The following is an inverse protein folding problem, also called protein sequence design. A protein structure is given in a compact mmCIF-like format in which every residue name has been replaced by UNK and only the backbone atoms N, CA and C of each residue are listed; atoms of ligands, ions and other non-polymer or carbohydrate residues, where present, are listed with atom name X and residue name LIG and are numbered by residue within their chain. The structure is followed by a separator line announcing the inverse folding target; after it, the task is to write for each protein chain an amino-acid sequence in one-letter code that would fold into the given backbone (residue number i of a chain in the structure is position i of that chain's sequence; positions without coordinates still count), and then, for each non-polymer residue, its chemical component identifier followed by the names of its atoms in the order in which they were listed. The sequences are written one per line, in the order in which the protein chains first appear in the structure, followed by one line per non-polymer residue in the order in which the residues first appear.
data_IF_836136391536
#
_entry.id   IF_836136391536
#
_cell.length_a   1.000
_cell.length_b   1.000
_cell.length_c   1.000
_cell.angle_alpha   90.00
_cell.angle_beta   90.00
_cell.angle_gamma   90.00
#
_symmetry.space_group_name_H-M   'P 1'
#
loop_
_entity.id
_entity.type
_entity.pdbx_description
1 polymer ?
#
# COMPACT_ATOMS: atom_id res chain seq x y z
N UNK A 1 -4.53 -12.32 -19.78
CA UNK A 1 -4.96 -11.39 -19.70
C UNK A 1 -6.04 -12.29 -18.50
N UNK A 2 -6.91 -13.18 -19.25
CA UNK A 2 -8.26 -14.05 -18.34
C UNK A 2 -7.18 -14.75 -16.81
N UNK A 3 -6.19 -15.08 -16.71
CA UNK A 3 -6.23 -15.64 -15.24
C UNK A 3 -5.49 -14.01 -14.94
N UNK A 4 -4.77 -13.43 -15.09
CA UNK A 4 -4.79 -12.14 -14.64
C UNK A 4 -6.22 -11.24 -14.43
N UNK A 5 -6.89 -11.67 -14.79
CA UNK A 5 -8.77 -11.13 -14.89
C UNK A 5 -9.38 -11.44 -13.11
N UNK A 6 -8.50 -12.60 -12.97
CA UNK A 6 -8.97 -13.35 -11.64
C UNK A 6 -9.56 -14.47 -12.01
N UNK A 7 -10.07 -15.12 -13.26
CA UNK A 7 -10.40 -16.32 -13.70
C UNK A 7 -9.72 -17.70 -13.62
N UNK A 8 -10.01 -18.18 -12.41
CA UNK A 8 -9.54 -19.48 -12.26
C UNK A 8 -9.24 -20.22 -13.25
N UNK A 9 -7.77 -21.46 -13.40
CA UNK A 9 -7.44 -22.25 -14.64
C UNK A 9 -8.03 -23.03 -15.22
N UNK A 10 -8.93 -23.50 -13.80
CA UNK A 10 -10.32 -24.54 -14.86
C UNK A 10 -10.52 -24.05 -15.53
N UNK A 11 -11.31 -22.62 -15.37
CA UNK A 11 -12.45 -21.65 -15.72
C UNK A 11 -12.02 -20.99 -16.99
N UNK A 12 -10.64 -20.57 -17.18
CA UNK A 12 -9.53 -20.62 -18.46
C UNK A 12 -9.75 -21.59 -19.43
N UNK A 13 -9.45 -22.84 -18.92
CA UNK A 13 -9.22 -24.16 -19.57
C UNK A 13 -11.13 -24.34 -20.41
N UNK A 14 -11.90 -24.19 -19.68
CA UNK A 14 -13.18 -24.21 -20.21
C UNK A 14 -13.11 -23.03 -21.35
N UNK A 15 -13.33 -21.88 -21.21
CA UNK A 15 -13.22 -20.85 -21.90
C UNK A 15 -12.33 -21.24 -23.62
N UNK A 16 -11.16 -21.08 -23.68
CA UNK A 16 -10.05 -22.13 -24.17
C UNK A 16 -10.87 -23.00 -24.99
N UNK A 17 -11.20 -24.25 -24.59
CA UNK A 17 -11.46 -25.42 -24.97
C UNK A 17 -12.99 -24.73 -26.25
N UNK A 18 -13.75 -24.01 -25.46
CA UNK A 18 -15.08 -23.48 -26.08
C UNK A 18 -14.42 -23.01 -27.34
N UNK A 19 -13.11 -21.53 -27.43
CA UNK A 19 -12.92 -20.69 -28.22
C UNK A 19 -12.43 -21.91 -29.66
N UNK A 20 -11.71 -22.58 -28.81
CA UNK A 20 -10.50 -23.08 -29.84
C UNK A 20 -10.52 -24.49 -30.12
N UNK A 21 -11.91 -25.21 -29.81
CA UNK A 21 -12.24 -26.16 -30.10
C UNK A 21 -11.21 -27.49 -29.36
N UNK A 22 -10.65 -27.37 -28.10
CA UNK A 22 -9.50 -28.13 -27.66
C UNK A 22 -9.60 -28.49 -26.23
N UNK A 23 -9.44 -29.32 -25.50
CA UNK A 23 -9.57 -29.56 -24.15
C UNK A 23 -8.35 -28.83 -23.66
N UNK A 24 -8.20 -27.97 -22.82
CA UNK A 24 -7.34 -27.73 -21.69
C UNK A 24 -7.50 -27.95 -20.39
N UNK A 25 -6.17 -28.20 -19.85
CA UNK A 25 -6.48 -28.75 -18.27
C UNK A 25 -5.55 -27.53 -17.36
N UNK A 26 -6.69 -27.76 -16.14
CA UNK A 26 -5.97 -26.74 -14.97
C UNK A 26 -4.41 -26.37 -15.15
N UNK A 27 -3.61 -27.96 -15.35
CA UNK A 27 -2.80 -27.67 -14.88
C UNK A 27 -1.68 -27.40 -16.59
N UNK A 28 -2.26 -27.40 -17.69
CA UNK A 28 -2.06 -26.71 -18.76
C UNK A 28 -2.02 -25.43 -18.62
N UNK A 29 -2.89 -24.67 -18.11
CA UNK A 29 -3.00 -23.47 -17.78
C UNK A 29 -2.28 -22.84 -16.84
N UNK A 30 -1.97 -23.74 -15.66
CA UNK A 30 -1.04 -23.03 -14.45
C UNK A 30 0.57 -23.42 -15.60
N UNK A 31 0.48 -24.14 -15.66
CA UNK A 31 2.02 -24.37 -16.89
C UNK A 31 2.33 -23.21 -17.69
N UNK A 32 1.47 -22.75 -18.86
CA UNK A 32 1.33 -21.38 -19.52
C UNK A 32 1.71 -20.49 -18.70
N UNK A 33 1.02 -20.11 -17.53
CA UNK A 33 0.84 -19.25 -16.46
C UNK A 33 2.57 -19.13 -15.43
N UNK A 34 2.84 -20.00 -15.31
CA UNK A 34 4.27 -20.70 -15.16
C UNK A 34 5.49 -19.62 -16.16
N UNK A 35 5.01 -19.30 -17.24
CA UNK A 35 5.82 -18.80 -18.49
C UNK A 35 6.27 -17.36 -18.40
N UNK A 36 5.36 -16.59 -17.37
CA UNK A 36 5.43 -15.25 -16.88
C UNK A 36 6.83 -15.34 -15.89
N UNK A 37 6.74 -16.23 -14.89
CA UNK A 37 7.99 -16.24 -13.88
C UNK A 37 9.49 -15.83 -14.19
N UNK A 38 9.81 -16.17 -15.60
CA UNK A 38 11.10 -15.48 -15.49
C UNK A 38 11.06 -14.14 -15.42
N UNK A 39 9.75 -13.59 -16.45
CA UNK A 39 9.68 -12.23 -16.63
C UNK A 39 9.03 -11.00 -15.44
N UNK A 40 8.33 -11.80 -14.34
CA UNK A 40 8.34 -11.28 -12.99
C UNK A 40 9.59 -11.24 -12.37
N UNK A 41 10.62 -12.57 -12.40
CA UNK A 41 12.12 -12.33 -11.81
C UNK A 41 12.50 -10.84 -12.07
N UNK A 42 12.66 -11.17 -13.74
CA UNK A 42 13.68 -10.16 -14.21
C UNK A 42 13.18 -8.33 -13.55
N UNK A 43 11.50 -8.29 -13.57
CA UNK A 43 11.25 -6.87 -13.48
C UNK A 43 11.39 -6.58 -11.51
N UNK A 44 11.20 -7.76 -11.12
CA UNK A 44 11.60 -7.38 -9.35
C UNK A 44 13.49 -7.27 -9.04
N UNK A 45 14.48 -8.17 -10.18
CA UNK A 45 15.40 -7.58 -9.70
C UNK A 45 16.01 -6.75 -11.09
N UNK A 46 15.40 -5.82 -11.78
CA UNK A 46 15.55 -4.48 -12.63
C UNK A 46 16.18 -3.80 -11.88
N UNK A 47 17.16 -2.79 -11.94
CA UNK A 47 17.62 -1.76 -11.59
C UNK A 47 16.45 -0.49 -11.58
N UNK A 48 17.09 -0.07 -10.58
CA UNK A 48 15.82 1.37 -10.49
C UNK A 48 16.30 2.88 -10.86
N UNK A 49 15.76 4.01 -11.14
CA UNK A 49 16.76 5.29 -11.37
C UNK A 49 17.29 5.46 -9.28
N UNK A 50 18.46 6.19 -10.00
CA UNK A 50 18.40 6.76 -8.12
C UNK A 50 18.19 7.26 -7.02
N UNK A 51 17.10 8.29 -8.16
CA UNK A 51 16.19 9.24 -7.53
C UNK A 51 14.69 9.40 -7.56
N UNK A 52 13.98 9.41 -6.88
CA UNK A 52 12.57 9.56 -7.18
C UNK A 52 11.84 10.41 -6.18
N UNK A 53 10.98 11.62 -6.31
CA UNK A 53 10.59 12.61 -5.84
C UNK A 53 9.74 11.98 -4.74
N UNK A 54 8.62 10.95 -4.78
CA UNK A 54 7.84 10.44 -4.08
C UNK A 54 7.97 8.98 -4.15
N UNK A 55 7.91 8.09 -2.80
CA UNK A 55 7.61 6.45 -3.08
C UNK A 55 6.41 6.54 -2.02
N UNK A 56 4.98 5.83 -2.74
CA UNK A 56 4.52 5.04 -1.62
C UNK A 56 4.27 3.72 -1.67
N UNK A 57 3.85 3.31 -0.34
CA UNK A 57 4.35 2.36 0.19
C UNK A 57 2.61 1.84 1.03
N UNK A 58 2.21 0.84 0.72
CA UNK A 58 1.41 -0.16 0.73
C UNK A 58 0.99 -1.42 1.13
N UNK A 59 0.23 -2.24 1.99
CA UNK A 59 0.02 -3.82 2.25
C UNK A 59 -1.33 -3.97 1.77
N UNK A 60 -1.54 -4.82 1.01
CA UNK A 60 -3.24 -6.10 1.00
C UNK A 60 -2.28 -7.27 1.79
N UNK A 61 -3.64 -7.65 2.51
CA UNK A 61 -3.67 -8.79 3.23
C UNK A 61 -4.26 -10.09 2.37
N UNK A 62 -3.74 -10.81 1.79
CA UNK A 62 -4.28 -12.17 1.22
C UNK A 62 -3.98 -13.52 2.08
N UNK A 63 -5.01 -14.44 1.70
CA UNK A 63 -4.64 -15.75 2.46
C UNK A 63 -4.09 -16.56 1.22
N UNK A 64 -3.23 -17.06 1.83
CA UNK A 64 -2.15 -18.41 1.32
C UNK A 64 -2.23 -19.83 1.31
N UNK A 65 -2.35 -20.64 0.71
CA UNK A 65 -2.55 -22.42 1.14
C UNK A 65 -0.66 -22.72 0.93
N UNK A 66 -0.44 -23.12 2.16
CA UNK A 66 1.19 -23.78 2.61
C UNK A 66 0.78 -25.27 2.79
N UNK A 67 1.33 -25.67 2.22
CA UNK A 67 1.25 -27.44 2.12
C UNK A 67 1.36 -27.53 4.04
N UNK A 68 2.34 -27.35 4.69
CA UNK A 68 2.19 -27.85 6.47
C UNK A 68 1.27 -26.93 7.26
N UNK A 69 0.63 -25.99 7.14
CA UNK A 69 0.33 -25.22 8.03
C UNK A 69 -1.30 -24.65 7.70
N UNK A 70 -1.98 -25.68 6.17
CA UNK A 70 -2.78 -24.51 5.58
C UNK A 70 -3.04 -23.47 5.02
N UNK A 71 -4.56 -22.83 5.52
CA UNK A 71 -4.29 -21.49 4.70
C UNK A 71 -3.57 -20.34 5.65
N UNK A 72 -2.47 -19.73 5.49
CA UNK A 72 -2.02 -18.57 6.13
C UNK A 72 -2.47 -17.01 5.48
N UNK A 73 -2.71 -16.31 6.55
CA UNK A 73 -2.63 -14.82 6.34
C UNK A 73 -1.51 -13.99 5.41
N UNK A 74 -0.68 -13.67 4.52
CA UNK A 74 0.21 -12.68 4.13
C UNK A 74 0.03 -11.54 3.22
N UNK A 75 0.98 -10.69 3.53
CA UNK A 75 1.11 -9.27 3.40
C UNK A 75 1.98 -9.33 2.09
N UNK A 76 0.68 -9.04 1.25
CA UNK A 76 1.33 -8.44 -0.15
C UNK A 76 1.75 -7.04 0.06
N UNK A 77 2.93 -6.14 0.07
CA UNK A 77 3.67 -5.16 0.01
C UNK A 77 4.26 -4.47 -1.44
N UNK A 78 3.83 -3.46 -1.48
CA UNK A 78 3.80 -2.55 -3.05
C UNK A 78 3.93 -0.84 -2.64
N UNK A 79 5.55 -1.09 -3.57
CA UNK A 79 5.98 0.18 -3.84
C UNK A 79 5.74 0.88 -4.91
N UNK A 80 5.45 1.94 -5.17
CA UNK A 80 4.93 2.66 -6.12
C UNK A 80 6.02 4.36 -6.17
N UNK A 81 6.79 4.39 -7.05
CA UNK A 81 7.38 5.31 -7.29
C UNK A 81 6.89 6.75 -8.34
N UNK A 82 7.10 8.10 -7.74
CA UNK A 82 6.90 9.23 -8.67
C UNK A 82 8.36 9.91 -9.02
N UNK A 83 8.67 9.49 -10.46
CA UNK A 83 10.45 10.06 -11.12
C UNK A 83 10.10 11.32 -10.92
N UNK A 84 11.59 12.48 -11.34
CA UNK A 84 11.25 13.86 -10.99
C UNK A 84 10.23 14.46 -12.38
N UNK A 85 10.19 13.58 -12.77
CA UNK A 85 9.59 14.23 -14.39
C UNK A 85 8.40 13.63 -13.95
N UNK A 86 7.77 13.36 -12.77
CA UNK A 86 6.12 12.77 -12.26
C UNK A 86 5.73 11.54 -13.01
N UNK A 87 6.73 10.88 -13.75
CA UNK A 87 6.18 9.64 -14.07
C UNK A 87 5.87 8.71 -12.91
N UNK A 88 4.75 7.77 -13.06
CA UNK A 88 4.80 6.66 -12.38
C UNK A 88 5.57 5.17 -12.45
N UNK A 89 5.85 4.85 -11.35
CA UNK A 89 6.65 3.70 -11.98
C UNK A 89 6.34 2.20 -10.55
N UNK A 90 5.81 1.09 -10.81
CA UNK A 90 5.62 0.34 -10.15
C UNK A 90 7.21 -0.12 -9.66
N UNK A 91 8.03 -0.12 -8.60
CA UNK A 91 9.56 -0.46 -7.99
C UNK A 91 9.36 -1.62 -7.21
N UNK A 92 8.46 -2.15 -6.89
CA UNK A 92 8.09 -3.73 -6.38
C UNK A 92 7.36 -3.89 -5.87
N UNK A 93 6.85 -5.27 -5.52
CA UNK A 93 5.59 -5.68 -4.68
C UNK A 93 6.45 -7.28 -4.30
N UNK A 94 5.79 -7.31 -2.74
CA UNK A 94 6.60 -8.75 -2.46
C UNK A 94 5.43 -9.22 -1.44
N UNK A 95 5.56 -10.56 -1.14
CA UNK A 95 4.75 -11.44 -0.75
C UNK A 95 5.60 -12.06 1.00
N UNK A 96 5.36 -11.22 1.54
CA UNK A 96 6.04 -11.67 3.31
C UNK A 96 4.85 -12.23 4.88
N UNK A 97 5.21 -12.94 5.73
CA UNK A 97 4.30 -13.42 6.41
C UNK A 97 3.81 -12.23 7.08
N UNK A 98 2.50 -12.04 7.56
CA UNK A 98 2.33 -10.83 8.10
C UNK A 98 3.52 -10.79 9.60
N UNK A 99 3.57 -11.29 10.53
CA UNK A 99 4.50 -11.41 11.47
C UNK A 99 5.57 -10.72 11.68
N UNK A 100 6.27 -10.41 10.58
CA UNK A 100 7.94 -10.00 10.26
C UNK A 100 7.81 -8.52 10.20
N UNK A 101 8.49 -8.41 11.49
CA UNK A 101 8.29 -6.62 11.89
C UNK A 101 9.88 -6.36 11.19
N UNK A 102 10.31 -7.19 10.49
CA UNK A 102 11.63 -6.58 9.84
C UNK A 102 10.90 -6.44 8.12
N UNK A 103 10.14 -7.04 7.72
CA UNK A 103 9.79 -6.62 6.19
C UNK A 103 9.79 -5.20 5.72
N UNK A 104 9.36 -4.69 6.52
CA UNK A 104 9.86 -3.00 5.92
C UNK A 104 11.64 -2.58 5.41
N UNK A 105 11.82 -2.93 6.30
CA UNK A 105 13.74 -2.83 6.54
C UNK A 105 13.92 -3.32 5.23
N UNK A 106 13.85 -4.61 4.97
CA UNK A 106 14.48 -5.44 4.66
C UNK A 106 14.35 -4.87 2.47
N UNK A 107 12.81 -4.58 2.11
CA UNK A 107 12.16 -4.04 1.63
C UNK A 107 12.99 -2.98 0.77
N UNK A 108 12.69 -2.09 1.57
CA UNK A 108 13.89 -0.40 1.12
C UNK A 108 15.13 -0.46 1.19
N UNK A 109 15.78 -1.92 1.79
CA UNK A 109 17.02 -2.31 2.00
C UNK A 109 17.20 -2.76 0.04
N UNK A 110 16.46 -3.60 -0.41
CA UNK A 110 16.22 -4.20 -1.47
C UNK A 110 16.14 -3.52 -2.51
N UNK A 111 15.14 -2.20 -2.78
CA UNK A 111 14.87 -1.30 -3.59
C UNK A 111 16.32 -0.08 -3.67
N UNK A 112 17.20 -0.24 -2.48
CA UNK A 112 18.37 0.51 -2.35
C UNK A 112 19.60 -0.13 -3.03
N UNK A 113 19.57 -1.78 -2.76
CA UNK A 113 20.53 -2.47 -3.83
C UNK A 113 20.30 -2.67 -5.43
N UNK A 114 18.96 -2.32 -5.63
CA UNK A 114 18.63 -2.22 -7.07
C UNK A 114 18.85 -0.31 -7.40
N UNK A 115 19.54 0.21 -6.65
CA UNK A 115 19.65 1.34 -7.54
C UNK A 115 19.13 2.68 -6.84
N UNK A 116 17.67 2.71 -6.15
CA UNK A 116 17.63 3.93 -5.68
C UNK A 116 18.22 4.69 -4.06
N UNK A 117 19.11 5.56 -4.53
CA UNK A 117 19.49 6.18 -3.49
C UNK A 117 19.19 7.13 -2.61
N UNK A 118 18.05 8.01 -3.42
CA UNK A 118 17.58 8.67 -2.84
C UNK A 118 15.99 8.94 -2.97
N UNK A 119 15.30 9.51 -1.74
CA UNK A 119 13.98 9.12 -1.97
C UNK A 119 13.39 10.62 -1.47
N UNK A 120 12.62 12.02 -1.89
CA UNK A 120 12.29 13.07 -1.13
C UNK A 120 11.65 12.91 0.17
N UNK A 121 10.71 12.21 -0.54
CA UNK A 121 9.37 12.01 0.67
C UNK A 121 8.72 10.10 0.40
N UNK A 122 8.22 9.57 1.72
CA UNK A 122 7.82 8.60 1.70
C UNK A 122 6.33 8.73 2.28
N UNK A 123 5.31 8.11 1.31
CA UNK A 123 3.97 8.51 1.62
C UNK A 123 3.25 6.65 2.07
N UNK A 124 2.86 6.68 3.55
CA UNK A 124 2.23 5.32 3.61
C UNK A 124 1.37 5.47 4.68
N UNK A 125 0.71 4.29 5.10
CA UNK A 125 -0.55 4.04 5.91
C UNK A 125 0.39 3.96 7.17
N UNK A 126 -0.26 3.92 8.57
CA UNK A 126 0.31 3.93 9.97
C UNK A 126 0.25 2.26 10.05
N UNK A 127 1.52 1.88 9.11
CA UNK A 127 2.38 0.17 8.96
C UNK A 127 2.86 0.22 10.22
N UNK A 128 2.71 -0.88 11.01
CA UNK A 128 4.06 -0.72 11.92
C UNK A 128 5.72 -1.09 11.28
N UNK A 129 6.51 -0.40 12.22
CA UNK A 129 7.79 -0.39 11.84
C UNK A 129 8.41 0.47 10.48
N UNK A 130 6.95 0.83 9.63
CA UNK A 130 7.56 1.52 8.48
C UNK A 130 8.33 3.16 8.50
N UNK A 131 7.98 3.72 9.56
CA UNK A 131 8.24 5.01 9.72
C UNK A 131 9.98 4.69 10.39
N UNK A 132 10.47 3.43 11.38
CA UNK A 132 11.53 3.01 12.10
C UNK A 132 12.82 2.73 10.70
N UNK A 133 11.99 1.67 9.68
CA UNK A 133 12.61 1.41 8.43
C UNK A 133 13.23 2.45 7.90
N UNK A 134 11.85 3.13 7.39
CA UNK A 134 12.53 4.62 6.28
C UNK A 134 13.07 5.30 6.73
N UNK A 135 13.44 5.80 8.34
CA UNK A 135 14.62 6.46 9.13
C UNK A 135 16.10 5.78 8.67
N UNK A 136 16.10 4.53 9.12
CA UNK A 136 16.78 3.58 8.73
C UNK A 136 17.83 3.72 7.47
N UNK A 137 17.28 3.23 6.64
CA UNK A 137 17.42 3.17 5.41
C UNK A 137 17.87 4.10 4.50
N UNK A 138 17.00 5.39 4.81
CA UNK A 138 16.69 6.87 3.69
C UNK A 138 16.58 7.70 5.10
N UNK A 139 17.84 8.35 5.53
CA UNK A 139 18.04 8.75 6.77
C UNK A 139 17.11 10.28 6.18
N UNK A 140 17.72 10.56 4.94
CA UNK A 140 17.54 11.96 4.10
C UNK A 140 15.84 12.26 4.00
N UNK A 141 15.32 11.19 3.89
CA UNK A 141 13.68 11.09 3.19
C UNK A 141 12.95 11.76 4.68
N UNK A 142 11.60 12.50 4.09
CA UNK A 142 10.49 12.87 4.51
C UNK A 142 9.60 11.50 4.62
N UNK A 143 8.89 11.55 5.56
CA UNK A 143 7.44 11.05 5.41
C UNK A 143 6.07 11.85 6.13
N UNK A 144 5.21 11.63 5.07
CA UNK A 144 3.98 11.56 5.26
C UNK A 144 2.97 10.55 5.78
N UNK A 145 2.09 10.61 6.71
CA UNK A 145 1.16 9.46 7.10
C UNK A 145 0.16 10.00 6.13
N UNK A 146 -0.76 8.97 5.53
CA UNK A 146 -1.50 9.32 4.80
C UNK A 146 -2.88 10.07 5.66
N UNK A 147 -3.68 11.04 5.41
CA UNK A 147 -4.26 11.21 6.34
C UNK A 147 -5.84 10.89 6.02
N UNK A 148 -5.60 10.37 4.69
CA UNK A 148 -7.33 9.67 4.47
C UNK A 148 -7.52 8.29 5.87
N UNK A 149 -6.16 7.42 5.16
CA UNK A 149 -6.00 6.32 6.36
C UNK A 149 -6.52 6.43 7.15
N UNK A 150 -5.63 7.24 8.38
CA UNK A 150 -5.88 8.20 9.39
C UNK A 150 -6.96 8.70 9.60
N UNK A 151 -7.79 9.04 8.86
CA UNK A 151 -9.21 9.89 9.21
C UNK A 151 -10.07 8.66 9.57
N UNK A 152 -10.10 7.72 8.29
CA UNK A 152 -10.89 6.11 8.59
C UNK A 152 -10.96 5.52 9.79
N UNK A 153 -9.47 5.40 9.93
CA UNK A 153 -9.22 4.37 11.11
C UNK A 153 -9.60 5.28 12.19
N UNK A 154 -9.13 6.42 12.58
CA UNK A 154 -10.25 7.11 13.55
C UNK A 154 -11.52 7.03 13.87
N UNK A 155 -11.84 7.59 12.68
CA UNK A 155 -13.76 7.05 12.84
C UNK A 155 -13.94 5.81 13.18
N UNK A 156 -13.61 4.70 12.70
CA UNK A 156 -13.85 3.23 14.08
C UNK A 156 -13.60 3.03 15.09
N UNK A 157 -12.64 4.07 15.87
CA UNK A 157 -12.50 4.09 17.02
C UNK A 157 -13.58 4.60 18.30
N UNK A 158 -14.32 5.67 16.60
CA UNK A 158 -15.39 6.87 17.50
C UNK A 158 -16.54 6.16 17.30
N UNK A 159 -17.62 6.57 18.69
CA UNK A 159 -19.09 6.13 18.56
C UNK A 159 -19.94 6.81 17.26
N UNK A 160 -20.57 5.99 16.71
CA UNK A 160 -21.61 6.48 15.57
C UNK A 160 -21.65 7.77 16.12
N UNK A 161 -22.59 8.29 16.31
CA UNK A 161 -23.00 9.66 17.27
C UNK A 161 -22.08 10.54 17.46
N UNK A 162 -20.73 9.98 17.10
CA UNK A 162 -19.85 11.28 17.47
C UNK A 162 -19.33 11.24 16.07
N UNK A 163 -19.03 10.40 15.28
CA UNK A 163 -18.59 10.41 14.29
C UNK A 163 -18.29 11.66 12.80
N UNK A 164 -19.12 12.31 13.06
CA UNK A 164 -19.47 13.40 12.02
C UNK A 164 -18.76 14.81 12.91
N UNK A 165 -18.68 14.63 14.30
CA UNK A 165 -18.42 15.62 14.82
C UNK A 165 -16.96 15.84 14.38
N UNK A 166 -16.31 14.87 15.18
CA UNK A 166 -15.25 14.52 14.64
C UNK A 166 -14.07 14.56 13.77
N UNK A 167 -15.24 14.10 12.94
CA UNK A 167 -14.47 13.97 11.36
C UNK A 167 -14.73 15.87 10.50
N UNK A 168 -15.41 16.67 11.11
CA UNK A 168 -15.34 17.70 10.84
C UNK A 168 -14.07 18.58 11.31
N UNK A 169 -13.78 18.59 12.94
CA UNK A 169 -13.05 18.79 13.28
C UNK A 169 -11.50 18.23 12.95
N UNK A 170 -11.06 16.60 12.75
CA UNK A 170 -10.55 16.55 12.41
C UNK A 170 -10.06 16.94 10.51
N UNK A 171 -11.28 17.55 9.43
CA UNK A 171 -10.95 17.73 8.65
C UNK A 171 -10.27 19.26 8.54
N UNK A 172 -10.58 19.96 9.62
CA UNK A 172 -10.10 21.39 9.57
C UNK A 172 -8.67 21.08 9.73
N UNK A 173 -7.99 19.98 10.74
CA UNK A 173 -6.98 19.77 10.57
C UNK A 173 -6.40 19.46 9.56
N UNK A 174 -6.76 18.71 8.64
CA UNK A 174 -6.21 18.03 7.27
C UNK A 174 -6.13 19.28 6.31
N UNK A 175 -6.71 20.20 6.04
CA UNK A 175 -7.24 20.97 5.07
C UNK A 175 -6.54 22.38 5.24
N UNK A 176 -6.26 22.45 6.81
CA UNK A 176 -5.44 23.88 7.05
C UNK A 176 -4.52 24.38 5.60
N UNK A 177 -4.75 25.54 5.37
CA UNK A 177 -3.27 26.33 4.63
C UNK A 177 -2.23 26.46 4.71
N UNK A 178 -1.80 26.35 6.31
CA UNK A 178 -0.65 26.37 6.72
C UNK A 178 -0.57 25.50 8.27
N UNK A 179 0.98 25.30 8.67
CA UNK A 179 1.14 24.88 10.06
C UNK A 179 0.51 25.00 10.98
N UNK A 180 0.56 26.71 11.36
CA UNK A 180 0.15 27.26 12.50
C UNK A 180 -1.67 26.97 12.21
N UNK A 181 -2.46 26.86 11.40
CA UNK A 181 -3.69 26.79 11.26
C UNK A 181 -3.96 25.39 11.89
N UNK A 182 -2.74 24.57 11.38
CA UNK A 182 -3.26 22.87 11.61
C UNK A 182 -3.14 22.82 12.79
N UNK A 183 -2.47 23.22 13.61
CA UNK A 183 -1.91 23.13 14.53
C UNK A 183 -2.93 23.88 15.96
N UNK A 184 -3.29 24.97 15.70
CA UNK A 184 -4.56 25.77 16.39
C UNK A 184 -5.84 24.75 15.66
N UNK A 185 -6.15 24.48 14.89
CA UNK A 185 -6.99 23.04 14.77
C UNK A 185 -6.97 22.00 15.64
N UNK A 186 -5.86 21.44 15.79
CA UNK A 186 -5.06 20.45 16.74
C UNK A 186 -5.49 20.64 18.28
N UNK A 187 -5.46 21.55 18.36
CA UNK A 187 -5.37 21.83 19.91
C UNK A 187 -6.86 22.21 20.52
N UNK A 188 -7.43 22.84 19.26
CA UNK A 188 -9.35 22.75 19.77
C UNK A 188 -9.98 21.25 19.41
N UNK A 189 -9.47 20.16 18.56
CA UNK A 189 -9.53 19.14 18.72
C UNK A 189 -9.52 18.22 20.17
N UNK A 190 -8.02 18.48 20.25
CA UNK A 190 -7.76 17.90 21.81
C UNK A 190 -8.36 18.39 22.99
N UNK A 191 -8.68 20.13 22.99
CA UNK A 191 -9.93 20.51 24.28
C UNK A 191 -11.18 19.67 23.94
N UNK A 192 -11.74 19.61 22.90
CA UNK A 192 -13.33 18.73 22.85
C UNK A 192 -13.50 17.29 22.73
N UNK A 193 -12.48 16.55 22.60
CA UNK A 193 -11.99 15.54 22.35
C UNK A 193 -11.22 14.41 23.70
N UNK A 194 -10.38 15.09 24.14
CA UNK A 194 -9.57 13.94 25.07
C UNK A 194 -9.91 13.31 26.15
N UNK A 195 -11.23 13.74 26.48
CA UNK A 195 -11.71 13.23 27.89
C UNK A 195 -12.48 12.13 27.50
N UNK A 196 -13.08 12.37 26.53
CA UNK A 196 -14.20 11.03 25.78
C UNK A 196 -12.93 10.24 24.42
N UNK A 197 -12.23 10.65 24.13
CA UNK A 197 -11.08 9.84 23.14
C UNK A 197 -9.66 9.64 23.27
N UNK A 198 -9.24 9.78 24.67
CA UNK A 198 -8.12 9.94 24.92
C UNK A 198 -6.79 9.44 23.71
N UNK A 199 -6.91 8.15 23.57
CA UNK A 199 -6.46 7.44 22.51
C UNK A 199 -6.80 7.93 21.06
N UNK A 200 -7.43 8.62 20.88
CA UNK A 200 -7.81 8.75 19.23
C UNK A 200 -6.88 10.32 19.30
N UNK A 201 -6.93 11.25 20.77
CA UNK A 201 -6.82 12.02 20.63
C UNK A 201 -5.04 12.30 20.43
N UNK A 202 -4.57 11.38 21.59
CA UNK A 202 -3.03 11.40 21.85
C UNK A 202 -2.20 10.87 20.19
N UNK A 203 -3.02 9.63 19.81
CA UNK A 203 -2.66 9.28 18.15
C UNK A 203 -2.00 10.14 17.39
N UNK A 204 -3.37 11.60 17.16
CA UNK A 204 -2.94 12.43 16.47
C UNK A 204 -2.24 13.34 16.79
N UNK A 205 -1.94 13.58 18.07
CA UNK A 205 -0.63 14.89 18.83
C UNK A 205 0.61 13.98 18.44
N UNK A 206 0.88 12.47 18.53
CA UNK A 206 1.57 11.96 18.18
C UNK A 206 2.10 11.94 16.85
N UNK A 207 1.35 11.77 15.91
CA UNK A 207 1.54 11.27 14.36
C UNK A 207 1.24 12.93 13.77
N UNK A 208 1.56 14.11 14.31
CA UNK A 208 0.97 15.16 14.04
C UNK A 208 2.18 15.88 12.91
N UNK A 209 3.67 15.46 13.46
CA UNK A 209 4.05 15.79 12.23
C UNK A 209 4.35 15.29 11.00
N UNK A 210 4.16 13.85 11.11
CA UNK A 210 4.15 13.18 9.77
C UNK A 210 2.67 13.27 8.84
N UNK A 211 1.74 13.55 9.50
CA UNK A 211 0.57 13.66 9.33
C UNK A 211 0.25 15.40 8.63
N UNK A 212 0.80 16.38 9.02
CA UNK A 212 1.36 17.79 8.82
C UNK A 212 2.58 18.12 7.67
N UNK A 213 3.23 16.76 7.05
CA UNK A 213 4.45 17.29 6.44
C UNK A 213 4.19 17.26 5.08
N UNK A 214 3.07 17.26 4.54
CA UNK A 214 2.27 18.07 3.48
C UNK A 214 2.58 19.54 3.25
N UNK A 215 2.35 20.11 4.09
CA UNK A 215 2.09 21.72 3.90
C UNK A 215 3.53 22.15 4.33
N UNK A 216 4.77 21.57 4.24
CA UNK A 216 6.23 21.50 3.63
C UNK A 216 6.17 21.97 2.26
N UNK A 217 5.64 21.31 1.76
CA UNK A 217 5.51 21.26 -0.64
C UNK A 217 4.61 22.42 -0.65
N UNK A 218 4.66 22.45 -1.76
CA UNK A 218 3.86 24.22 -2.83
C UNK A 218 2.88 23.23 -2.83
N UNK A 219 1.80 24.00 -2.99
CA UNK A 219 0.08 23.53 -2.67
C UNK A 219 -0.52 22.88 -4.12
N UNK A 220 0.41 22.64 -4.95
CA UNK A 220 0.05 22.43 -5.89
C UNK A 220 0.37 20.68 -5.97
N UNK A 221 1.55 20.14 -5.06
CA UNK A 221 1.54 18.98 -4.88
C UNK A 221 1.17 18.35 -3.82
N UNK A 222 0.31 19.03 -2.56
CA UNK A 222 -0.25 18.79 -1.25
C UNK A 222 -1.09 17.87 -1.85
N UNK A 223 -2.29 17.82 -2.76
CA UNK A 223 -3.74 17.16 -2.99
C UNK A 223 -2.66 15.55 -3.36
N UNK A 224 -1.87 15.26 -3.99
CA UNK A 224 -1.18 14.06 -4.27
C UNK A 224 -0.57 13.73 -2.84
N UNK A 225 0.21 14.12 -2.83
CA UNK A 225 1.01 13.71 -1.07
C UNK A 225 0.48 13.20 0.18
N UNK A 226 -0.17 13.97 0.14
CA UNK A 226 -1.42 13.98 1.72
C UNK A 226 -1.95 12.66 1.75
N UNK A 227 -1.84 12.00 0.85
CA UNK A 227 -2.71 10.39 0.61
C UNK A 227 -1.82 9.55 0.08
N UNK A 228 -2.24 7.88 -0.04
CA UNK A 228 -2.05 7.44 -0.64
C UNK A 228 -2.63 6.88 -1.83
N UNK A 229 -4.07 7.73 -2.27
CA UNK A 229 -4.81 7.28 -3.46
C UNK A 229 -4.04 6.64 -4.51
N UNK A 230 -2.89 7.44 -5.17
CA UNK A 230 -2.72 6.70 -6.29
C UNK A 230 -2.15 5.04 -6.17
N UNK A 231 -1.51 4.91 -4.88
CA UNK A 231 -1.38 3.27 -4.70
C UNK A 231 -2.54 2.75 -4.36
N UNK A 232 -3.32 3.45 -4.00
CA UNK A 232 -4.84 2.78 -3.09
C UNK A 232 -5.68 2.02 -4.49
N UNK A 233 -5.68 2.73 -5.69
CA UNK A 233 -6.21 2.64 -7.29
C UNK A 233 -5.74 1.65 -7.47
N UNK A 234 -4.08 1.36 -7.62
CA UNK A 234 -4.38 -0.13 -8.08
C UNK A 234 -4.02 -0.94 -6.83
N UNK A 235 -4.25 -1.11 -6.04
CA UNK A 235 -4.80 -1.80 -4.87
C UNK A 235 -5.64 -2.26 -4.67
N UNK A 236 -6.92 -1.68 -5.23
CA UNK A 236 -8.18 -1.50 -5.62
C UNK A 236 -8.47 -2.37 -6.63
N UNK A 237 -7.67 -2.59 -8.24
CA UNK A 237 -7.25 -3.55 -9.08
C UNK A 237 -6.83 -4.93 -8.33
N UNK A 238 -6.24 -4.86 -7.75
CA UNK A 238 -5.56 -5.88 -7.25
C UNK A 238 -6.56 -7.04 -6.39
N UNK A 239 -7.04 -6.17 -6.05
CA UNK A 239 -8.46 -6.78 -4.80
C UNK A 239 -9.39 -7.08 -5.79
N UNK A 240 -9.78 -6.37 -6.53
CA UNK A 240 -11.35 -6.65 -7.53
C UNK A 240 -10.33 -7.99 -8.29
N UNK A 241 -9.59 -8.11 -8.80
CA UNK A 241 -8.98 -9.40 -9.09
C UNK A 241 -9.22 -10.49 -8.18
N UNK A 242 -8.26 -10.27 -7.17
CA UNK A 242 -8.46 -11.67 -5.66
C UNK A 242 -9.80 -11.94 -5.05
N UNK A 243 -10.85 -10.53 -5.49
CA UNK A 243 -12.18 -11.03 -4.90
C UNK A 243 -13.12 -11.94 -5.62
N UNK A 244 -12.51 -12.54 -6.81
CA UNK A 244 -13.32 -13.31 -7.31
C UNK A 244 -13.09 -14.79 -6.63
N UNK A 245 -11.52 -15.11 -6.17
CA UNK A 245 -10.96 -16.13 -5.35
C UNK A 245 -10.96 -16.01 -4.02
N UNK A 246 -12.07 -15.71 -3.43
CA UNK A 246 -12.56 -15.46 -1.72
C UNK A 246 -10.96 -14.56 -1.06
N UNK A 247 -10.42 -13.80 -2.48
CA UNK A 247 -8.68 -13.73 -1.53
C UNK A 247 -7.95 -14.94 -1.16
N UNK A 248 -8.02 -16.24 -2.01
CA UNK A 248 -7.32 -17.10 -1.23
C UNK A 248 -6.17 -18.09 -2.77
N UNK A 249 -5.34 -18.23 -2.35
CA UNK A 249 -4.60 -18.62 -3.42
C UNK A 249 -3.93 -19.78 -3.27
N UNK A 250 -3.45 -20.76 -4.27
CA UNK A 250 -3.38 -22.18 -3.94
C UNK A 250 -1.75 -22.04 -3.78
N UNK A 251 -0.97 -21.01 -4.18
CA UNK A 251 0.37 -20.74 -3.63
C UNK A 251 1.31 -19.19 -3.96
N UNK A 252 2.07 -18.93 -2.92
CA UNK A 252 3.09 -17.55 -3.16
C UNK A 252 2.97 -16.93 -5.26
N UNK A 253 3.39 -17.84 -4.97
CA UNK A 253 3.51 -17.47 -7.16
C UNK A 253 2.66 -16.49 -7.52
N UNK A 254 1.23 -17.58 -7.18
CA UNK A 254 -0.06 -17.14 -7.87
C UNK A 254 -0.51 -15.64 -7.56
N UNK A 255 -0.31 -14.97 -6.45
CA UNK A 255 -0.45 -13.71 -5.99
C UNK A 255 0.78 -13.07 -6.53
N UNK A 256 1.72 -13.40 -6.38
CA UNK A 256 2.80 -12.48 -7.50
C UNK A 256 2.46 -12.28 -8.93
N UNK A 257 2.09 -13.76 -9.73
CA UNK A 257 1.65 -13.13 -10.67
C UNK A 257 0.37 -12.65 -11.37
N UNK A 258 -0.74 -12.66 -10.17
CA UNK A 258 -1.54 -11.47 -10.26
C UNK A 258 -1.19 -10.18 -9.93
N UNK A 259 -0.68 -10.36 -9.18
CA UNK A 259 0.04 -8.51 -8.44
C UNK A 259 0.74 -7.87 -10.14
N UNK A 260 1.43 -8.76 -10.87
CA UNK A 260 2.38 -8.41 -12.07
C UNK A 260 1.56 -8.20 -13.33
N UNK A 261 0.55 -8.85 -13.16
CA UNK A 261 -0.46 -8.49 -14.84
C UNK A 261 -1.12 -7.51 -14.26
#
# INVERSE_FOLDING_TARGET
AMYAAGISTRKVGEVLGYLLGGTYSASTISRIAEGVLPRLEAFRKRPLKPRYAFVYLDALFVKVFQENEGVATEAAYLALGITEEGYREVLGFWLLPTESSTGWGDLLLELKERGLEEVLLFITDELPGVETAIKRVYPKAHWQLCTVHKLRSTLRRVRRKDQDAVLRDLSSIVRASDRNEALKALNSFRGRWADKYPQVVASWIQHSAALLRFLDYPKALQPVIKSANLLERMIKEVKRTTKTRDNTFPTPDAVLKVIYF
#
